data_IF_172466772724
#
_entry.id   IF_172466772724
#
_cell.length_a   1.000
_cell.length_b   1.000
_cell.length_c   1.000
_cell.angle_alpha   90.00
_cell.angle_beta   90.00
_cell.angle_gamma   90.00
#
_symmetry.space_group_name_H-M   'P 1'
#
loop_
_entity.id
_entity.type
_entity.pdbx_description
1 polymer ?
#
# COMPACT_ATOMS: atom_id res chain seq x y z
N UNK A 1 -3.24 27.57 -14.05
CA UNK A 1 -2.86 26.78 -12.95
C UNK A 1 -4.13 26.54 -12.13
N UNK A 2 -4.36 25.42 -12.17
CA UNK A 2 -5.24 25.10 -11.11
C UNK A 2 -5.54 24.30 -9.35
N UNK A 3 -6.30 24.53 -8.49
CA UNK A 3 -5.95 24.10 -7.45
C UNK A 3 -7.05 23.25 -7.27
N UNK A 4 -7.37 21.88 -6.82
CA UNK A 4 -8.47 21.15 -6.80
C UNK A 4 -7.79 20.33 -5.64
N UNK A 5 -8.76 20.97 -4.58
CA UNK A 5 -8.93 20.53 -3.21
C UNK A 5 -10.22 20.05 -2.61
N UNK A 6 -10.92 19.38 -2.02
CA UNK A 6 -10.25 18.28 -2.24
C UNK A 6 -10.68 17.12 -2.65
N UNK A 7 -9.88 16.23 -2.93
CA UNK A 7 -10.03 14.76 -3.40
C UNK A 7 -11.08 13.96 -2.19
N UNK A 8 -10.84 13.60 -1.07
CA UNK A 8 -12.02 13.04 -0.49
C UNK A 8 -13.36 13.41 -0.29
N UNK A 9 -13.33 14.75 -0.66
CA UNK A 9 -14.94 15.60 -0.63
C UNK A 9 -15.68 15.44 -1.74
N UNK A 10 -14.79 15.55 -2.65
CA UNK A 10 -15.21 15.22 -4.52
C UNK A 10 -15.85 13.53 -4.50
N UNK A 11 -15.04 12.94 -3.94
CA UNK A 11 -15.44 11.06 -3.76
C UNK A 11 -16.76 11.30 -3.14
N UNK A 12 -16.95 12.00 -1.71
CA UNK A 12 -17.69 11.39 -1.46
C UNK A 12 -19.03 11.65 -1.68
N UNK A 13 -18.94 13.53 -2.46
CA UNK A 13 -20.10 14.05 -3.14
C UNK A 13 -20.65 12.74 -4.08
N UNK A 14 -19.84 12.53 -5.38
CA UNK A 14 -20.02 11.72 -6.19
C UNK A 14 -20.28 10.44 -6.28
N UNK A 15 -20.07 9.82 -4.94
CA UNK A 15 -20.78 8.38 -4.21
C UNK A 15 -21.96 8.67 -3.94
N UNK A 16 -22.53 10.18 -3.28
CA UNK A 16 -23.53 10.20 -2.15
C UNK A 16 -24.36 11.16 -2.93
N UNK A 17 -23.55 12.14 -3.41
CA UNK A 17 -25.49 13.29 -3.64
C UNK A 17 -25.97 12.69 -5.01
N UNK A 18 -27.53 12.95 -4.79
CA UNK A 18 -28.32 12.65 -5.71
C UNK A 18 -28.48 12.48 -7.80
N UNK A 19 -27.17 13.95 -7.49
CA UNK A 19 -26.47 14.45 -9.09
C UNK A 19 -24.87 13.76 -9.18
N UNK A 20 -24.44 12.53 -8.41
CA UNK A 20 -23.26 12.17 -8.14
C UNK A 20 -23.13 11.22 -9.37
N UNK A 21 -22.30 10.63 -9.61
CA UNK A 21 -21.81 9.13 -10.59
C UNK A 21 -22.12 7.73 -9.76
N UNK A 22 -22.33 8.04 -8.46
CA UNK A 22 -22.79 7.26 -7.64
C UNK A 22 -21.88 5.67 -7.72
N UNK A 23 -22.00 4.64 -7.86
CA UNK A 23 -21.19 3.39 -7.89
C UNK A 23 -19.69 3.43 -9.56
N UNK A 24 -19.81 4.64 -10.16
CA UNK A 24 -19.34 4.93 -10.55
C UNK A 24 -18.26 6.00 -11.26
N UNK A 25 -18.30 6.35 -9.81
CA UNK A 25 -17.71 8.03 -9.27
C UNK A 25 -16.14 7.63 -9.56
N UNK A 26 -15.38 6.51 -9.71
CA UNK A 26 -13.78 6.52 -9.50
C UNK A 26 -13.87 7.04 -11.21
N UNK A 27 -14.77 6.52 -12.13
CA UNK A 27 -14.31 6.73 -13.66
C UNK A 27 -14.54 8.06 -13.94
N UNK A 28 -16.26 8.58 -13.77
CA UNK A 28 -16.38 10.52 -13.66
C UNK A 28 -15.03 11.23 -13.06
N UNK A 29 -14.76 10.90 -12.43
CA UNK A 29 -13.56 11.54 -11.59
C UNK A 29 -12.00 11.76 -12.13
N UNK A 30 -11.73 10.24 -12.98
CA UNK A 30 -10.43 9.77 -13.39
C UNK A 30 -10.19 10.83 -14.98
N UNK A 31 -11.68 10.83 -15.30
CA UNK A 31 -12.18 11.14 -16.89
C UNK A 31 -12.40 12.93 -16.93
N UNK A 32 -12.77 13.12 -15.71
CA UNK A 32 -12.74 14.66 -15.24
C UNK A 32 -11.51 15.31 -15.27
N UNK A 33 -10.60 14.52 -14.48
CA UNK A 33 -9.12 15.11 -13.84
C UNK A 33 -8.08 14.74 -15.22
N UNK A 34 -8.44 13.79 -16.06
CA UNK A 34 -7.99 13.91 -17.61
C UNK A 34 -8.53 15.20 -18.40
N UNK A 35 -9.56 15.71 -18.48
CA UNK A 35 -10.25 16.85 -19.00
C UNK A 35 -9.70 17.97 -18.59
N UNK A 36 -9.94 17.75 -17.56
CA UNK A 36 -9.08 19.50 -16.81
C UNK A 36 -7.41 19.34 -16.83
N UNK A 37 -6.80 18.18 -17.13
CA UNK A 37 -5.38 18.48 -16.94
C UNK A 37 -4.94 18.94 -18.15
N UNK A 38 -5.59 18.72 -19.73
CA UNK A 38 -5.19 19.23 -20.55
C UNK A 38 -5.96 20.31 -20.83
N UNK A 39 -6.48 20.87 -19.66
CA UNK A 39 -7.12 22.30 -20.54
C UNK A 39 -6.52 23.46 -19.57
N UNK A 40 -5.90 23.03 -18.46
CA UNK A 40 -4.54 23.68 -17.37
C UNK A 40 -3.09 23.72 -17.73
N UNK A 41 -2.07 24.79 -17.76
CA UNK A 41 -1.35 24.60 -17.81
C UNK A 41 0.07 24.07 -16.57
N UNK A 42 -0.79 23.96 -15.14
CA UNK A 42 -0.01 23.39 -14.09
C UNK A 42 -1.95 22.49 -12.93
N UNK A 43 -1.95 21.98 -12.93
CA UNK A 43 -2.88 20.86 -12.10
C UNK A 43 -2.19 20.82 -10.78
N UNK A 44 -2.42 20.84 -9.57
CA UNK A 44 -2.34 20.83 -8.64
C UNK A 44 -3.30 19.29 -8.13
N UNK A 45 -3.44 18.99 -7.56
CA UNK A 45 -4.70 17.96 -6.58
C UNK A 45 -3.80 17.63 -5.26
N UNK A 46 -4.82 17.93 -4.17
CA UNK A 46 -4.72 17.49 -2.76
C UNK A 46 -5.43 15.99 -2.25
N UNK A 47 -5.19 15.00 -1.65
CA UNK A 47 -5.87 14.39 -1.62
C UNK A 47 -5.67 14.03 0.15
N UNK A 48 -6.26 13.64 1.15
CA UNK A 48 -6.02 12.88 2.05
C UNK A 48 -5.79 12.23 2.61
N UNK A 49 -4.93 11.31 3.28
CA UNK A 49 -4.28 10.00 4.10
C UNK A 49 -5.61 9.22 5.08
N UNK A 50 -6.66 8.66 4.91
CA UNK A 50 -7.45 8.19 5.78
C UNK A 50 -7.72 6.26 5.69
N UNK A 51 -6.27 5.90 5.14
CA UNK A 51 -6.57 4.26 4.72
C UNK A 51 -5.64 3.50 5.72
N UNK A 52 -5.26 4.13 7.29
CA UNK A 52 -4.33 3.79 8.13
C UNK A 52 -5.16 3.71 9.09
N UNK A 53 -5.97 3.90 9.06
CA UNK A 53 -6.97 3.80 10.17
C UNK A 53 -7.12 2.41 10.44
N UNK A 54 -7.22 2.05 12.54
CA UNK A 54 -7.37 0.65 12.63
C UNK A 54 -8.40 0.43 13.62
N UNK A 55 -9.67 1.26 13.16
CA UNK A 55 -10.89 1.01 13.19
C UNK A 55 -11.93 0.07 12.31
N UNK A 56 -12.23 -0.81 12.38
CA UNK A 56 -13.09 -1.51 11.77
C UNK A 56 -14.11 -0.72 10.56
N UNK A 57 -13.99 -0.78 9.73
CA UNK A 57 -15.03 0.64 8.54
C UNK A 57 -15.92 -0.20 8.49
N UNK A 58 -17.26 0.62 8.57
CA UNK A 58 -18.41 -0.31 8.01
C UNK A 58 -18.20 0.11 6.30
N UNK A 59 -19.54 -1.08 5.82
CA UNK A 59 -19.29 -1.37 4.48
C UNK A 59 -18.99 -0.08 3.61
N UNK A 60 -19.75 0.65 3.72
CA UNK A 60 -20.23 2.47 2.53
C UNK A 60 -18.46 2.96 2.95
N UNK A 61 -17.83 2.97 4.31
CA UNK A 61 -16.90 3.70 4.75
C UNK A 61 -15.84 2.69 3.62
N UNK A 62 -15.36 1.15 4.01
CA UNK A 62 -14.59 0.15 3.12
C UNK A 62 -14.86 0.41 1.48
N UNK A 63 -15.88 1.06 1.21
CA UNK A 63 -16.41 1.23 -0.75
C UNK A 63 -15.64 2.71 -0.71
N UNK A 64 -16.24 3.75 0.40
CA UNK A 64 -15.33 5.07 0.10
C UNK A 64 -13.83 4.91 -0.07
N UNK A 65 -12.94 4.28 0.66
CA UNK A 65 -11.84 3.76 0.81
C UNK A 65 -10.88 2.91 -0.47
N UNK A 66 -12.29 2.38 -0.89
CA UNK A 66 -11.63 1.49 -1.75
C UNK A 66 -11.52 2.43 -3.26
N UNK A 67 -12.37 3.11 -3.58
CA UNK A 67 -12.80 4.33 -5.10
C UNK A 67 -11.56 5.29 -4.32
N UNK A 68 -11.52 5.88 -3.34
CA UNK A 68 -10.49 7.28 -3.18
C UNK A 68 -9.08 6.51 -3.33
N UNK A 69 -8.32 5.09 -2.53
CA UNK A 69 -7.42 4.53 -2.79
C UNK A 69 -7.23 4.17 -4.35
N UNK A 70 -8.36 3.77 -5.52
CA UNK A 70 -8.24 3.73 -6.77
C UNK A 70 -7.83 4.96 -7.28
N UNK A 71 -8.23 6.06 -7.16
CA UNK A 71 -8.29 7.11 -8.14
C UNK A 71 -6.67 7.48 -7.26
N UNK A 72 -6.41 8.02 -6.36
CA UNK A 72 -5.02 8.46 -5.40
C UNK A 72 -4.11 7.69 -6.45
N UNK A 73 -4.01 5.85 -6.55
CA UNK A 73 -2.86 5.56 -7.17
C UNK A 73 -2.81 5.80 -8.94
N UNK A 74 -4.43 6.02 -9.85
CA UNK A 74 -4.05 6.47 -11.05
C UNK A 74 -3.90 7.84 -10.97
N UNK A 75 -4.29 8.74 -9.99
CA UNK A 75 -3.42 10.25 -9.99
C UNK A 75 -2.17 10.26 -9.86
N UNK A 76 -1.55 9.34 -9.07
CA UNK A 76 -0.28 8.99 -8.68
C UNK A 76 1.08 8.92 -9.83
N UNK A 77 0.02 8.06 -10.67
CA UNK A 77 0.29 7.59 -11.68
C UNK A 77 0.85 8.40 -12.54
N UNK A 78 -0.28 8.64 -13.68
CA UNK A 78 0.12 10.40 -14.10
C UNK A 78 0.35 11.65 -13.51
N UNK A 79 0.58 11.58 -12.63
CA UNK A 79 1.24 12.80 -12.15
C UNK A 79 2.77 12.83 -12.33
N UNK A 80 3.44 14.05 -12.63
CA UNK A 80 4.56 14.47 -12.64
C UNK A 80 5.33 14.30 -11.33
N UNK A 81 5.24 14.72 -10.45
CA UNK A 81 5.82 14.75 -8.89
C UNK A 81 4.46 14.18 -7.66
N UNK A 82 4.84 13.75 -7.15
CA UNK A 82 4.01 13.12 -6.02
C UNK A 82 4.47 13.59 -4.57
N UNK A 83 4.36 14.06 -3.91
CA UNK A 83 4.91 14.81 -2.15
C UNK A 83 3.60 14.63 -1.31
N UNK A 84 4.01 13.79 -0.51
CA UNK A 84 3.38 13.41 0.68
C UNK A 84 3.95 14.54 1.71
N UNK A 85 2.88 15.02 2.74
CA UNK A 85 3.31 16.14 3.74
C UNK A 85 2.59 15.33 5.20
N UNK A 86 3.53 15.10 6.11
CA UNK A 86 3.79 14.98 7.76
C UNK A 86 3.89 15.82 8.59
N UNK A 87 3.18 16.11 9.04
CA UNK A 87 3.47 17.24 10.20
C UNK A 87 3.91 18.69 9.36
N UNK A 88 3.44 19.26 8.31
CA UNK A 88 3.77 20.29 7.30
C UNK A 88 5.19 20.11 6.77
N UNK A 89 6.04 18.84 6.98
CA UNK A 89 6.92 18.33 6.49
C UNK A 89 6.81 17.84 5.28
N UNK A 90 7.35 18.12 4.29
CA UNK A 90 7.17 17.66 2.86
C UNK A 90 8.43 16.53 2.04
N UNK A 91 7.97 15.06 2.27
CA UNK A 91 8.58 14.18 1.56
C UNK A 91 8.06 13.90 0.05
N UNK A 92 9.05 13.81 -0.97
CA UNK A 92 8.90 13.80 -2.28
C UNK A 92 9.14 11.86 -2.39
N UNK A 93 8.12 11.49 -2.82
CA UNK A 93 7.52 10.15 -3.39
C UNK A 93 8.05 9.93 -4.63
N UNK A 94 7.90 10.73 -5.68
CA UNK A 94 7.85 10.66 -6.96
C UNK A 94 8.24 11.95 -7.91
N UNK A 95 9.62 12.46 -8.12
CA UNK A 95 10.08 13.19 -8.44
C UNK A 95 9.83 13.32 -10.36
N UNK A 96 9.93 15.09 -11.02
CA UNK A 96 9.88 14.84 -11.98
C UNK A 96 10.92 14.34 -12.93
N UNK A 97 10.55 13.81 -14.28
CA UNK A 97 11.84 12.97 -14.90
C UNK A 97 12.12 14.30 -15.47
N UNK A 98 13.54 14.54 -14.90
CA UNK A 98 14.58 15.55 -14.99
C UNK A 98 14.85 15.58 -16.43
N UNK A 99 14.30 16.27 -17.22
CA UNK A 99 14.98 16.63 -18.45
C UNK A 99 16.68 16.24 -18.58
N UNK A 100 16.69 15.13 -19.32
CA UNK A 100 18.29 14.69 -19.31
C UNK A 100 18.43 15.30 -20.63
N UNK A 101 18.79 16.39 -20.55
CA UNK A 101 19.99 17.04 -21.33
C UNK A 101 20.61 16.06 -22.75
N UNK A 102 19.70 16.30 -23.74
CA UNK A 102 20.09 15.78 -24.82
C UNK A 102 21.12 15.78 -25.50
N UNK A 103 22.45 16.18 -24.92
CA UNK A 103 23.22 16.92 -25.78
C UNK A 103 25.18 15.88 -24.96
N UNK A 104 24.86 14.53 -24.68
CA UNK A 104 25.79 13.81 -24.57
C UNK A 104 26.38 12.60 -25.28
N UNK A 105 27.34 12.38 -26.31
CA UNK A 105 27.03 11.26 -26.39
C UNK A 105 27.58 9.57 -25.80
N UNK A 106 27.23 8.71 -25.93
CA UNK A 106 26.98 7.67 -24.94
C UNK A 106 28.98 7.08 -24.60
N UNK A 107 29.22 7.31 -23.77
CA UNK A 107 30.28 7.36 -23.07
C UNK A 107 29.44 5.68 -22.45
N UNK A 108 29.70 4.27 -23.13
CA UNK A 108 30.08 3.20 -22.06
C UNK A 108 30.18 3.20 -20.49
N UNK A 109 28.83 2.95 -20.49
CA UNK A 109 28.73 2.37 -18.56
C UNK A 109 27.64 1.78 -18.65
N UNK A 110 27.89 0.50 -18.81
CA UNK A 110 26.76 -0.54 -18.38
C UNK A 110 26.89 -1.14 -17.01
N UNK A 111 25.96 -0.59 -16.35
CA UNK A 111 25.17 -1.23 -15.36
C UNK A 111 24.27 -0.41 -14.76
N UNK A 112 22.85 -0.10 -15.06
CA UNK A 112 21.39 0.14 -14.05
C UNK A 112 20.50 -0.05 -14.76
N UNK A 113 20.40 -1.16 -15.84
CA UNK A 113 19.24 -1.83 -16.17
C UNK A 113 19.35 -2.09 -14.92
N UNK A 114 18.30 -1.79 -13.76
CA UNK A 114 17.21 -3.15 -13.01
C UNK A 114 17.24 -4.40 -13.18
N UNK A 115 18.00 -4.76 -13.81
CA UNK A 115 17.78 -6.01 -13.29
C UNK A 115 17.57 -6.76 -12.07
N UNK A 116 16.91 -7.49 -11.52
CA UNK A 116 16.45 -7.59 -10.23
C UNK A 116 17.14 -9.51 -10.50
N UNK A 117 18.28 -9.16 -9.90
CA UNK A 117 19.42 -10.14 -9.73
C UNK A 117 18.53 -11.77 -8.85
N UNK A 118 17.80 -11.93 -9.18
CA UNK A 118 17.38 -13.39 -8.66
C UNK A 118 18.61 -14.55 -7.76
N UNK A 119 19.27 -13.61 -6.49
CA UNK A 119 20.21 -14.35 -6.09
C UNK A 119 19.83 -14.93 -5.44
N UNK A 120 19.92 -16.75 -5.68
CA UNK A 120 19.77 -17.75 -5.23
C UNK A 120 20.15 -18.04 -3.80
N UNK A 121 19.78 -17.35 -2.85
CA UNK A 121 19.98 -17.33 -1.59
C UNK A 121 18.75 -17.50 -0.78
N UNK A 122 19.17 -19.24 0.18
CA UNK A 122 17.91 -19.31 0.98
C UNK A 122 17.48 -18.23 2.22
N UNK A 123 15.90 -18.52 2.10
CA UNK A 123 15.22 -17.52 3.28
C UNK A 123 15.73 -16.32 3.35
N UNK A 124 14.95 -15.59 1.92
CA UNK A 124 14.93 -14.03 1.99
C UNK A 124 13.42 -13.63 2.11
N UNK A 125 12.97 -13.06 2.86
CA UNK A 125 11.37 -12.65 2.83
C UNK A 125 11.39 -11.05 2.41
N UNK A 126 10.77 -10.68 1.61
CA UNK A 126 10.07 -9.41 1.31
C UNK A 126 9.15 -9.04 1.83
N UNK A 127 9.20 -8.13 2.55
CA UNK A 127 7.63 -7.38 3.39
C UNK A 127 7.25 -6.23 2.47
N UNK A 128 6.41 -6.09 2.49
CA UNK A 128 5.57 -4.89 1.38
C UNK A 128 4.18 -4.55 2.74
N UNK A 129 4.46 -3.29 3.12
CA UNK A 129 3.68 -2.72 3.83
C UNK A 129 2.89 -1.22 3.54
N UNK A 130 1.48 -0.93 3.95
CA UNK A 130 0.93 0.56 3.89
C UNK A 130 -0.03 0.48 4.26
N UNK A 131 -1.09 1.42 3.74
CA UNK A 131 -2.33 1.98 4.37
C UNK A 131 -3.13 0.49 3.47
N UNK A 132 -4.43 0.82 3.88
CA UNK A 132 -5.12 -0.09 3.20
C UNK A 132 -5.46 0.57 1.67
N UNK A 133 -5.90 -0.10 0.21
CA UNK A 133 -6.06 0.16 -1.14
C UNK A 133 -4.99 1.16 -1.55
N UNK A 134 -4.16 1.30 -0.69
CA UNK A 134 -2.28 1.85 -1.26
C UNK A 134 -1.72 0.99 -2.58
N UNK A 135 -2.47 0.35 -3.53
CA UNK A 135 -1.90 -0.31 -4.33
C UNK A 135 -1.17 -1.50 -3.98
N UNK A 136 -0.63 -2.24 -2.78
CA UNK A 136 0.01 -2.92 -2.13
C UNK A 136 -0.05 -4.55 -3.37
N UNK A 137 -0.89 -4.64 -3.17
CA UNK A 137 -1.03 -6.30 -3.85
C UNK A 137 -1.14 -5.94 -5.45
N UNK A 138 -1.29 -4.62 -6.10
CA UNK A 138 -0.91 -5.21 -7.72
C UNK A 138 0.67 -4.52 -7.84
N UNK A 139 0.88 -3.91 -6.72
CA UNK A 139 2.45 -3.79 -6.78
C UNK A 139 3.34 -5.12 -6.52
N UNK A 140 2.95 -5.40 -5.85
CA UNK A 140 3.41 -7.39 -5.28
C UNK A 140 3.24 -8.22 -6.86
N UNK A 141 2.38 -8.26 -7.67
CA UNK A 141 1.50 -9.02 -8.76
C UNK A 141 2.87 -8.88 -9.56
N UNK A 142 3.03 -7.44 -9.80
CA UNK A 142 3.84 -7.07 -10.83
C UNK A 142 5.12 -7.37 -10.82
N UNK A 143 5.22 -7.19 -10.13
CA UNK A 143 7.20 -7.84 -9.21
C UNK A 143 7.30 -8.90 -9.11
N UNK A 144 6.41 -10.16 -8.56
CA UNK A 144 5.83 -11.51 -8.47
C UNK A 144 4.80 -12.53 -9.69
N UNK A 145 4.69 -12.30 -10.69
CA UNK A 145 3.91 -12.60 -11.35
C UNK A 145 3.35 -13.81 -11.15
N UNK A 146 4.18 -14.83 -11.03
CA UNK A 146 4.59 -16.40 -10.74
C UNK A 146 3.94 -16.65 -9.42
N UNK A 147 4.42 -15.82 -8.45
CA UNK A 147 4.03 -15.85 -6.59
C UNK A 147 2.39 -16.28 -6.53
N UNK A 148 2.11 -17.36 -5.86
CA UNK A 148 0.34 -17.84 -6.14
C UNK A 148 0.28 -17.02 -4.09
N UNK A 149 -0.64 -16.18 -4.09
CA UNK A 149 -0.66 -15.46 -2.80
C UNK A 149 -2.02 -16.08 -1.65
N UNK A 150 -1.45 -16.32 -0.90
CA UNK A 150 -2.13 -17.11 -0.40
C UNK A 150 -2.94 -15.55 0.79
N UNK A 151 -3.99 -15.90 0.78
CA UNK A 151 -5.10 -14.82 1.46
C UNK A 151 -5.54 -14.91 3.13
N UNK A 152 -4.88 -14.10 3.64
CA UNK A 152 -4.96 -14.18 5.23
C UNK A 152 -6.00 -13.98 6.04
N UNK A 153 -7.35 -13.53 5.23
CA UNK A 153 -8.53 -13.26 5.61
C UNK A 153 -9.13 -14.52 6.25
N UNK A 154 -8.68 -16.02 5.09
CA UNK A 154 -9.47 -16.99 5.31
C UNK A 154 -8.53 -18.33 5.31
N UNK A 155 -7.28 -17.95 5.20
CA UNK A 155 -5.93 -19.46 5.44
C UNK A 155 -5.82 -20.29 6.20
N UNK A 156 -5.90 -21.21 6.01
CA UNK A 156 -5.71 -22.22 7.33
C UNK A 156 -4.27 -22.56 7.89
N UNK A 157 -3.77 -22.86 9.07
CA UNK A 157 -2.83 -22.92 9.65
C UNK A 157 -1.68 -23.72 8.72
N UNK A 158 -2.10 -24.61 8.62
CA UNK A 158 -1.76 -25.36 7.54
C UNK A 158 -0.99 -24.40 6.07
N UNK A 159 -1.94 -24.37 5.86
CA UNK A 159 -1.43 -23.17 4.31
C UNK A 159 -0.27 -22.16 4.84
N UNK A 160 -0.41 -21.43 5.91
CA UNK A 160 0.64 -20.48 6.80
C UNK A 160 1.80 -20.73 6.92
N UNK A 161 2.02 -22.41 7.22
CA UNK A 161 3.42 -22.94 7.01
C UNK A 161 3.63 -23.29 5.83
N UNK A 162 2.82 -24.04 5.00
CA UNK A 162 3.48 -23.83 3.22
C UNK A 162 3.37 -23.12 2.44
N UNK A 163 3.12 -21.89 2.75
CA UNK A 163 2.61 -20.63 1.70
C UNK A 163 4.13 -20.23 1.44
N UNK A 164 4.30 -19.49 0.02
CA UNK A 164 5.30 -18.77 -0.75
C UNK A 164 4.94 -17.13 -0.53
N UNK A 165 3.93 -16.65 -0.10
CA UNK A 165 3.56 -15.26 -0.44
C UNK A 165 2.10 -15.39 0.78
N UNK A 166 1.99 -14.43 1.48
CA UNK A 166 1.20 -14.11 2.30
C UNK A 166 0.21 -12.90 1.92
N UNK A 167 -0.99 -12.81 1.46
CA UNK A 167 -1.56 -11.60 1.17
C UNK A 167 -2.63 -11.05 2.37
N UNK A 168 -2.88 -9.67 2.71
CA UNK A 168 -3.76 -9.34 4.18
C UNK A 168 -3.35 -9.98 5.56
N UNK A 169 -1.92 -9.93 5.51
CA UNK A 169 -1.08 -10.61 6.95
C UNK A 169 -1.89 -9.94 8.25
N UNK A 170 -2.19 -8.76 8.23
CA UNK A 170 -2.92 -8.06 9.53
C UNK A 170 -4.19 -9.00 9.61
N UNK A 171 -5.40 -9.43 8.62
CA UNK A 171 -6.12 -10.12 8.91
C UNK A 171 -5.79 -11.69 9.79
N UNK A 172 -5.13 -12.30 9.22
CA UNK A 172 -4.71 -13.61 10.03
C UNK A 172 -3.91 -13.11 11.15
N UNK A 173 -3.56 -11.96 11.59
CA UNK A 173 -2.94 -11.88 12.67
C UNK A 173 -4.01 -11.49 14.15
N UNK A 174 -5.14 -10.70 13.13
CA UNK A 174 -6.19 -10.83 13.83
C UNK A 174 -7.11 -11.66 14.39
N UNK A 175 -6.91 -12.52 13.95
CA UNK A 175 -8.03 -13.87 13.57
C UNK A 175 -6.85 -14.84 14.59
N UNK A 176 -5.72 -14.85 14.42
CA UNK A 176 -4.70 -15.59 15.33
C UNK A 176 -4.93 -14.90 17.20
N UNK A 177 -5.05 -13.47 17.29
CA UNK A 177 -5.20 -13.22 18.38
C UNK A 177 -6.98 -13.44 18.95
N UNK A 178 -7.83 -13.23 18.50
CA UNK A 178 -8.98 -13.78 18.46
C UNK A 178 -9.05 -15.01 19.31
N UNK A 179 -8.44 -16.04 18.62
CA UNK A 179 -7.99 -17.52 18.85
C UNK A 179 -7.54 -17.56 20.21
N UNK A 180 -6.45 -16.28 20.89
CA UNK A 180 -6.11 -16.35 22.11
C UNK A 180 -4.63 -17.10 21.91
N UNK A 181 -4.26 -16.89 20.71
CA UNK A 181 -2.87 -17.14 20.69
C UNK A 181 -1.76 -16.82 20.51
N UNK A 182 -0.83 -16.82 21.24
CA UNK A 182 0.60 -15.84 21.29
C UNK A 182 1.21 -15.37 19.62
N UNK A 183 2.17 -14.46 20.14
CA UNK A 183 2.93 -13.69 19.22
C UNK A 183 4.41 -14.69 18.89
N UNK A 184 4.78 -15.25 20.35
CA UNK A 184 5.74 -15.96 19.75
C UNK A 184 5.23 -17.30 19.13
N UNK A 185 4.43 -18.04 19.46
CA UNK A 185 4.06 -19.30 17.88
C UNK A 185 3.34 -18.97 16.92
N UNK A 186 3.15 -17.64 16.76
CA UNK A 186 3.49 -17.33 15.39
C UNK A 186 4.12 -16.94 14.70
N UNK A 187 5.59 -16.45 15.45
CA UNK A 187 6.63 -16.30 15.14
C UNK A 187 7.22 -17.99 14.42
N UNK A 188 7.42 -18.72 15.46
CA UNK A 188 7.78 -19.59 15.35
C UNK A 188 7.15 -20.72 14.40
N UNK A 189 6.12 -20.25 13.93
CA UNK A 189 5.56 -21.04 12.52
C UNK A 189 6.05 -20.48 11.53
N UNK A 190 6.26 -18.98 11.35
CA UNK A 190 6.80 -18.35 10.35
C UNK A 190 8.15 -18.52 9.85
N UNK A 191 8.65 -18.88 10.77
CA UNK A 191 10.52 -18.98 10.82
C UNK A 191 10.40 -20.46 10.52
N UNK A 192 9.91 -21.17 10.83
CA UNK A 192 9.59 -22.49 10.07
C UNK A 192 9.60 -22.59 8.97
N UNK A 193 8.93 -21.95 8.16
CA UNK A 193 8.27 -21.77 7.02
C UNK A 193 9.27 -21.70 6.00
N UNK A 194 10.36 -22.41 5.33
CA UNK A 194 11.18 -22.09 4.67
C UNK A 194 10.86 -21.11 3.23
N UNK A 195 9.77 -21.67 2.82
CA UNK A 195 9.07 -21.33 1.08
C UNK A 195 8.64 -19.61 1.54
N UNK A 196 8.48 -19.21 2.54
CA UNK A 196 7.91 -17.92 2.97
C UNK A 196 9.07 -17.24 2.24
N UNK A 197 8.40 -16.13 1.14
CA UNK A 197 9.13 -15.40 -0.09
C UNK A 197 8.71 -13.94 0.26
N UNK A 198 7.52 -14.02 0.40
CA UNK A 198 7.04 -12.41 0.06
C UNK A 198 5.43 -12.24 1.20
N UNK A 199 5.60 -11.41 2.09
CA UNK A 199 4.41 -10.79 3.29
C UNK A 199 3.96 -9.27 2.81
N UNK A 200 2.84 -9.40 2.72
CA UNK A 200 1.62 -8.04 2.03
C UNK A 200 0.74 -7.94 3.87
N UNK A 201 0.90 -6.90 4.26
CA UNK A 201 0.02 -6.39 4.87
C UNK A 201 -0.23 -5.18 5.59
N UNK A 202 -1.54 -4.49 5.45
CA UNK A 202 -1.57 -2.92 6.02
C UNK A 202 -1.15 -3.14 7.05
N UNK A 203 -0.65 -1.43 7.14
CA UNK A 203 -0.02 -1.00 8.17
C UNK A 203 -1.06 -0.69 9.42
N UNK A 204 -1.44 -1.19 10.79
CA UNK A 204 -2.18 -1.01 11.70
C UNK A 204 -1.22 -0.03 12.54
N UNK A 205 -2.36 0.85 13.05
CA UNK A 205 -1.62 1.64 14.07
C UNK A 205 -1.33 3.28 14.12
N UNK A 206 -1.77 3.82 12.73
CA UNK A 206 -1.98 5.32 12.60
C UNK A 206 -3.58 5.17 13.04
N UNK A 207 -3.85 6.82 12.59
CA UNK A 207 -4.85 7.77 13.82
C UNK A 207 -5.06 7.42 14.58
N UNK A 208 -6.60 7.34 15.24
CA UNK A 208 -6.78 8.21 16.75
C UNK A 208 -6.98 6.40 17.58
N UNK A 209 -6.40 6.17 18.61
CA UNK A 209 -6.20 5.51 19.31
C UNK A 209 -8.05 4.69 19.51
N UNK A 210 -8.26 3.09 19.30
CA UNK A 210 -9.47 2.74 19.70
C UNK A 210 -10.13 2.87 20.91
N UNK A 211 -11.10 2.79 20.92
CA UNK A 211 -12.59 2.52 22.21
C UNK A 211 -12.32 1.11 22.65
N UNK A 212 -12.37 0.52 21.73
CA UNK A 212 -12.54 -1.28 22.28
C UNK A 212 -10.99 -1.90 22.49
N UNK A 213 -11.40 -2.40 23.75
CA UNK A 213 -9.75 -2.93 24.32
C UNK A 213 -9.51 -4.38 23.60
N UNK A 214 -10.04 -5.01 22.42
CA UNK A 214 -9.45 -5.65 21.49
C UNK A 214 -9.17 -5.04 20.68
N UNK A 215 -9.73 -4.19 19.89
CA UNK A 215 -8.98 -3.20 19.21
C UNK A 215 -7.50 -2.41 19.38
N UNK A 216 -7.42 -2.49 20.60
CA UNK A 216 -5.84 -1.64 21.15
C UNK A 216 -5.23 -2.67 21.26
N UNK A 217 -5.62 -4.13 21.93
CA UNK A 217 -4.83 -5.11 21.96
C UNK A 217 -4.26 -5.65 20.36
N UNK A 218 -4.75 -5.76 19.66
CA UNK A 218 -4.89 -6.31 18.17
C UNK A 218 -3.83 -5.14 17.54
N UNK A 219 -3.58 -3.76 18.10
CA UNK A 219 -2.77 -2.75 16.98
C UNK A 219 -1.68 -3.07 17.74
N UNK A 220 -1.60 -3.48 19.12
CA UNK A 220 -0.06 -3.49 19.68
C UNK A 220 0.29 -4.54 19.36
N UNK A 221 -0.48 -6.08 19.34
CA UNK A 221 0.26 -7.38 19.05
C UNK A 221 0.48 -7.22 17.40
N UNK A 222 -0.27 -6.94 16.14
CA UNK A 222 0.46 -6.67 15.12
C UNK A 222 1.50 -5.65 14.78
N UNK A 223 1.48 -4.72 15.56
CA UNK A 223 2.97 -3.55 15.51
C UNK A 223 4.36 -4.90 15.91
N UNK A 224 3.92 -5.17 17.19
CA UNK A 224 4.87 -5.99 17.78
C UNK A 224 5.48 -7.05 16.48
N UNK A 225 4.65 -8.49 16.11
CA UNK A 225 5.30 -9.28 14.74
C UNK A 225 5.58 -8.63 14.04
N UNK A 226 4.99 -7.28 13.45
CA UNK A 226 5.91 -6.91 12.38
C UNK A 226 7.12 -6.20 12.19
N UNK A 227 7.31 -5.71 13.65
CA UNK A 227 8.58 -4.76 13.52
C UNK A 227 9.66 -6.17 14.54
N UNK A 228 9.63 -7.47 14.54
CA UNK A 228 10.70 -9.10 14.78
C UNK A 228 10.52 -9.23 13.30
N UNK A 229 9.37 -9.57 12.71
CA UNK A 229 9.57 -9.77 10.89
C UNK A 229 10.40 -8.79 10.47
N UNK A 230 9.99 -7.52 10.79
CA UNK A 230 11.12 -6.23 8.98
C UNK A 230 12.41 -6.93 10.12
N UNK A 231 12.87 -6.56 11.19
CA UNK A 231 14.15 -6.83 11.65
C UNK A 231 14.66 -8.46 10.86
N UNK A 232 13.81 -9.21 10.75
CA UNK A 232 14.69 -10.62 10.30
C UNK A 232 14.55 -10.47 8.31
N UNK A 233 13.56 -9.64 7.95
CA UNK A 233 13.10 -9.39 6.08
C UNK A 233 14.54 -8.87 6.15
N UNK A 234 15.06 -9.34 4.81
CA UNK A 234 15.85 -9.06 3.86
C UNK A 234 15.62 -7.21 2.66
N UNK A 235 14.12 -7.23 3.11
CA UNK A 235 13.62 -5.85 1.76
C UNK A 235 12.26 -5.44 2.72
N UNK A 236 11.94 -4.66 3.31
CA UNK A 236 10.89 -3.83 3.18
C UNK A 236 10.60 -2.88 2.54
N UNK A 237 9.52 -2.55 2.03
CA UNK A 237 9.11 -1.06 1.19
C UNK A 237 7.89 -1.30 1.76
N UNK A 238 7.55 0.63 1.74
CA UNK A 238 6.16 0.75 1.71
C UNK A 238 5.65 1.17 0.73
N UNK A 239 4.32 1.05 0.64
CA UNK A 239 3.29 1.60 -0.53
C UNK A 239 2.86 2.89 -0.20
N UNK A 240 2.73 3.70 -0.88
CA UNK A 240 2.05 5.39 -0.85
C UNK A 240 1.51 5.49 -2.33
N UNK A 241 0.22 5.43 -2.46
CA UNK A 241 -0.15 5.57 -3.87
C UNK A 241 -0.03 4.87 -5.10
N UNK A 242 0.37 3.54 -4.79
CA UNK A 242 1.28 2.77 -5.47
C UNK A 242 2.43 2.77 -5.65
N UNK A 243 2.97 3.95 -5.01
CA UNK A 243 4.39 4.36 -5.33
C UNK A 243 5.44 3.19 -4.25
N UNK A 244 5.93 2.45 -4.82
CA UNK A 244 7.06 1.75 -3.57
C UNK A 244 7.96 2.72 -2.95
N UNK A 245 8.33 2.66 -1.58
CA UNK A 245 9.36 3.15 -1.29
C UNK A 245 10.60 2.77 -0.30
N UNK A 246 11.13 2.30 -0.59
CA UNK A 246 11.99 1.04 0.20
C UNK A 246 12.25 1.69 1.72
N UNK A 247 12.48 0.96 2.72
CA UNK A 247 12.71 1.43 4.35
C UNK A 247 13.62 0.59 4.45
N UNK A 248 14.25 -1.09 4.02
CA UNK A 248 15.19 -1.62 4.37
C UNK A 248 15.74 -2.38 3.04
#
# INVERSE_FOLDING_TARGET
>A
DVLLECMSNLVANEMYMESGAGCHADQAILEGIRELNQQCSNLVIVTNEVFSESVPDSPEMKEYKRILGRINCEIAAMADQVTEVIYGIAQQKKKPDTLVNRTEKPGVDSNKSGEFVMCQKENRVHIIIGGAFQGKTQYATKIYPELGLTDGINCSLDEIRNCVAINKFHSFTRRWLLEGRTKEALLTILENNRSLQLLISDEIGYGLVPIDDFEREYREFHGRVMTELAEQADCVERIVCGIPQRIK
#
